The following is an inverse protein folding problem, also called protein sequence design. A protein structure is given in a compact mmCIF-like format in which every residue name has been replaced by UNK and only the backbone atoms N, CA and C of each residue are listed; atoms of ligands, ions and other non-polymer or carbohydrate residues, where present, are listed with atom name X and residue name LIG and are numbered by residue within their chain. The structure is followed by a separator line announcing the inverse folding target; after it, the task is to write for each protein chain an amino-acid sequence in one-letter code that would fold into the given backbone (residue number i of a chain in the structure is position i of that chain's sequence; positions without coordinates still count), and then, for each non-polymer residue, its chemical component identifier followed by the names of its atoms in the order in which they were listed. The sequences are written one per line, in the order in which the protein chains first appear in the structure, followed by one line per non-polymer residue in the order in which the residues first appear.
data_IF_582497670149
#
_entry.id   IF_582497670149
#
_cell.length_a   1.000
_cell.length_b   1.000
_cell.length_c   1.000
_cell.angle_alpha   90.00
_cell.angle_beta   90.00
_cell.angle_gamma   90.00
#
_symmetry.space_group_name_H-M   'P 1'
#
loop_
_entity.id
_entity.type
_entity.pdbx_description
1 polymer ?
#
# COMPACT_ATOMS: atom_id res chain seq x y z
N UNK A 1 9.83 -17.51 -14.74
CA UNK A 1 9.87 -16.94 -13.41
C UNK A 1 9.28 -15.47 -12.77
N UNK A 2 8.29 -15.34 -12.41
CA UNK A 2 7.15 -13.85 -12.02
C UNK A 2 7.66 -12.33 -11.80
N UNK A 3 9.32 -12.62 -11.59
CA UNK A 3 10.12 -11.14 -11.13
C UNK A 3 9.34 -11.05 -9.34
N UNK A 4 8.43 -11.66 -8.52
CA UNK A 4 8.59 -11.30 -7.56
C UNK A 4 9.44 -11.87 -6.57
N UNK A 5 9.90 -11.38 -5.88
CA UNK A 5 10.48 -11.35 -4.11
C UNK A 5 10.31 -11.52 -2.89
N UNK A 6 10.35 -12.14 -2.46
CA UNK A 6 9.83 -11.59 -0.57
C UNK A 6 10.54 -11.91 0.37
N UNK A 7 10.98 -10.89 1.13
CA UNK A 7 11.55 -10.99 2.45
C UNK A 7 11.47 -11.06 3.35
N UNK A 8 11.40 -12.06 3.98
CA UNK A 8 10.83 -11.86 5.49
C UNK A 8 11.33 -10.79 6.83
N UNK A 9 10.79 -10.45 7.75
CA UNK A 9 12.03 -10.06 8.37
C UNK A 9 11.17 -10.03 9.41
N UNK A 10 11.57 -10.01 11.46
CA UNK A 10 10.90 -10.29 12.47
C UNK A 10 9.88 -9.74 12.53
N UNK A 11 9.08 -8.24 11.80
CA UNK A 11 8.00 -7.66 12.22
C UNK A 11 7.58 -7.63 10.48
N UNK A 12 7.61 -7.71 9.82
CA UNK A 12 6.86 -7.11 8.44
C UNK A 12 7.57 -8.08 7.33
N UNK A 13 6.84 -8.51 6.47
CA UNK A 13 7.36 -8.73 4.45
C UNK A 13 7.56 -7.72 4.11
N UNK A 14 8.72 -7.79 3.41
CA UNK A 14 9.20 -6.49 2.23
C UNK A 14 8.98 -7.23 0.55
N UNK A 15 8.06 -6.96 -0.53
CA UNK A 15 7.72 -7.68 -1.53
C UNK A 15 8.34 -6.56 -2.60
N UNK A 16 9.52 -7.39 -3.51
CA UNK A 16 10.05 -6.90 -4.80
C UNK A 16 8.89 -7.02 -5.89
N UNK A 17 8.51 -6.48 -6.32
CA UNK A 17 7.79 -6.49 -7.11
C UNK A 17 8.26 -5.52 -9.05
N UNK A 18 8.16 -5.99 -10.19
CA UNK A 18 8.19 -5.47 -11.16
C UNK A 18 6.56 -4.39 -11.34
N UNK A 19 5.42 -5.22 -11.02
CA UNK A 19 4.43 -4.40 -11.01
C UNK A 19 3.48 -4.85 -10.01
N UNK A 20 3.97 -4.44 -8.67
CA UNK A 20 3.24 -4.35 -7.55
C UNK A 20 1.88 -3.25 -7.74
N UNK A 21 0.71 -4.32 -7.04
CA UNK A 21 -0.19 -4.12 -7.18
C UNK A 21 -0.95 -3.51 -5.83
N UNK A 22 -1.20 -2.60 -5.38
CA UNK A 22 -1.28 -2.57 -4.00
C UNK A 22 -3.05 -2.77 -3.91
N UNK A 23 -3.32 -1.58 -5.19
CA UNK A 23 -5.05 -1.20 -4.93
C UNK A 23 -5.91 -1.77 -6.25
N UNK A 24 -4.91 -2.50 -7.75
CA UNK A 24 -5.35 -2.13 -8.56
C UNK A 24 -5.32 -1.03 -9.82
N UNK A 25 -4.89 0.01 -8.56
CA UNK A 25 -4.49 1.43 -9.26
C UNK A 25 -2.99 1.40 -9.41
N UNK A 26 -2.07 1.24 -10.77
CA UNK A 26 -0.83 1.91 -10.81
C UNK A 26 -0.47 3.26 -9.83
N UNK A 27 0.10 2.55 -8.71
CA UNK A 27 0.42 4.00 -7.89
C UNK A 27 1.02 5.23 -8.81
N UNK A 28 1.29 6.18 -8.80
CA UNK A 28 2.16 7.29 -9.54
C UNK A 28 3.45 7.13 -9.25
N UNK A 29 4.22 6.14 -9.72
CA UNK A 29 5.45 6.15 -9.84
C UNK A 29 5.48 8.09 -9.70
N UNK A 30 6.36 8.01 -8.67
CA UNK A 30 7.37 9.80 -8.47
C UNK A 30 8.28 9.19 -9.55
N UNK A 31 8.37 9.84 -10.60
CA UNK A 31 9.60 9.63 -11.38
C UNK A 31 9.34 9.03 -13.16
N UNK A 32 9.11 9.77 -13.68
CA UNK A 32 9.48 10.36 -14.95
C UNK A 32 10.59 9.85 -14.80
N UNK A 33 11.71 9.28 -15.66
CA UNK A 33 13.23 9.48 -15.72
C UNK A 33 13.95 8.60 -14.60
N UNK A 34 13.84 7.69 -13.79
CA UNK A 34 14.67 6.69 -12.96
C UNK A 34 14.73 5.24 -13.31
N UNK A 35 15.78 4.94 -13.37
CA UNK A 35 16.06 3.60 -13.64
C UNK A 35 16.45 2.66 -12.11
N UNK A 36 15.74 2.23 -11.64
CA UNK A 36 15.73 1.43 -10.36
C UNK A 36 14.80 1.26 -9.66
N UNK A 37 14.84 0.66 -8.09
CA UNK A 37 14.22 0.44 -6.95
C UNK A 37 13.30 1.69 -7.08
N UNK A 38 12.01 1.85 -6.25
CA UNK A 38 11.07 2.54 -6.19
C UNK A 38 9.83 2.23 -5.10
N UNK A 39 9.97 2.97 -4.11
CA UNK A 39 9.10 2.73 -2.95
C UNK A 39 7.63 2.66 -3.44
N UNK A 40 6.68 1.54 -2.68
CA UNK A 40 5.26 1.67 -3.78
C UNK A 40 4.70 1.95 -2.75
N UNK A 41 4.29 1.39 -1.33
CA UNK A 41 3.27 1.73 -0.60
C UNK A 41 3.88 0.46 0.71
N UNK A 42 3.03 0.65 1.98
CA UNK A 42 2.98 -0.38 2.73
C UNK A 42 1.49 -0.70 3.47
N UNK A 43 1.13 -1.98 3.06
CA UNK A 43 0.27 -2.51 3.81
C UNK A 43 0.31 -3.16 5.07
N UNK A 44 -1.21 -2.48 5.67
CA UNK A 44 -1.19 -3.02 7.17
C UNK A 44 -2.54 -3.88 7.48
N UNK A 45 -1.92 -5.15 7.84
CA UNK A 45 -3.19 -5.94 8.37
C UNK A 45 -3.74 -5.18 9.72
N UNK A 46 -4.89 -5.36 9.32
CA UNK A 46 -6.26 -5.15 10.37
C UNK A 46 -7.39 -6.09 10.67
N UNK A 47 -7.78 -5.95 11.78
CA UNK A 47 -8.70 -7.32 12.45
C UNK A 47 -10.09 -7.06 11.66
N UNK A 48 -10.56 -5.47 11.21
CA UNK A 48 -11.67 -5.31 10.43
C UNK A 48 -11.34 -3.70 9.91
N UNK A 49 -11.90 -4.01 8.27
CA UNK A 49 -11.56 -3.32 7.88
C UNK A 49 -12.82 -1.60 7.83
N UNK A 50 -14.15 -2.31 8.50
CA UNK A 50 -15.11 -1.27 8.31
C UNK A 50 -14.54 -0.93 9.36
N UNK A 51 -14.22 -1.05 10.42
CA UNK A 51 -14.00 -0.31 11.87
C UNK A 51 -12.74 0.37 11.44
N UNK A 52 -11.38 0.00 10.24
CA UNK A 52 -10.52 0.72 10.26
C UNK A 52 -10.83 2.07 9.29
N UNK A 53 -11.94 1.64 8.08
CA UNK A 53 -12.13 2.85 7.49
C UNK A 53 -13.16 4.64 8.47
N UNK A 54 -14.06 3.59 9.50
CA UNK A 54 -14.72 4.72 10.20
C UNK A 54 -13.39 5.76 11.08
N UNK A 55 -12.43 4.73 11.36
CA UNK A 55 -11.35 5.73 12.24
C UNK A 55 -10.65 6.59 11.23
N UNK A 56 -10.59 6.03 10.06
CA UNK A 56 -9.81 7.19 8.84
C UNK A 56 -10.54 8.33 9.00
N UNK A 57 -11.63 7.67 8.36
CA UNK A 57 -12.90 9.39 8.53
C UNK A 57 -12.94 9.99 9.34
N UNK A 58 -12.85 9.52 10.76
CA UNK A 58 -13.01 10.28 11.95
C UNK A 58 -12.05 10.87 12.40
N UNK A 59 -10.65 10.74 11.57
CA UNK A 59 -9.58 11.55 11.86
C UNK A 59 -9.06 12.65 11.04
N UNK A 60 -10.68 12.93 9.63
CA UNK A 60 -10.39 13.29 8.31
C UNK A 60 -9.19 12.66 7.21
N UNK A 61 -9.14 11.42 6.93
CA UNK A 61 -8.34 11.13 6.48
C UNK A 61 -8.97 10.36 5.55
N UNK A 62 -9.14 10.72 4.00
CA UNK A 62 -9.49 10.46 2.85
C UNK A 62 -8.89 9.15 2.78
N UNK A 63 -9.77 7.76 1.91
CA UNK A 63 -9.84 6.32 1.75
C UNK A 63 -10.25 5.80 1.07
N UNK A 64 -9.82 4.72 0.11
CA UNK A 64 -10.76 4.44 -1.38
C UNK A 64 -10.59 2.96 -1.14
N UNK A 65 -12.10 1.97 -1.27
CA UNK A 65 -11.68 1.06 -1.33
C UNK A 65 -10.98 0.26 -2.79
N UNK A 66 -10.29 -0.53 -3.06
CA UNK A 66 -9.84 -0.89 -4.26
C UNK A 66 -9.21 -2.63 -3.84
N UNK A 67 -9.94 -3.51 -4.87
CA UNK A 67 -9.46 -5.21 -4.94
C UNK A 67 -9.35 -5.63 -3.56
N UNK A 68 -10.22 -5.34 -2.45
CA UNK A 68 -10.85 -5.37 -1.00
C UNK A 68 -9.79 -5.05 0.10
N UNK A 69 -8.93 -3.95 -0.75
CA UNK A 69 -8.02 -3.36 0.68
C UNK A 69 -8.76 -1.62 0.80
N UNK A 70 -8.65 -1.01 2.18
CA UNK A 70 -8.55 0.65 1.82
C UNK A 70 -7.43 1.26 1.54
N UNK A 71 -7.42 1.91 0.88
CA UNK A 71 -6.31 2.72 0.26
C UNK A 71 -6.12 4.34 0.74
N UNK A 72 -5.20 4.36 1.10
CA UNK A 72 -5.01 6.27 1.75
C UNK A 72 -3.81 6.89 1.03
N UNK A 73 -3.71 7.48 0.06
CA UNK A 73 -3.15 8.40 -1.28
C UNK A 73 -1.99 9.08 -0.03
N UNK A 74 -0.50 8.99 -0.70
CA UNK A 74 0.53 9.59 -0.06
C UNK A 74 0.22 11.25 0.41
N UNK A 75 0.15 11.69 1.57
CA UNK A 75 0.38 13.01 2.01
C UNK A 75 2.05 13.61 1.46
N UNK A 76 1.38 14.79 1.15
CA UNK A 76 2.83 15.84 0.95
C UNK A 76 4.12 14.94 1.72
N UNK A 77 5.19 14.96 1.28
CA UNK A 77 6.30 14.05 2.10
C UNK A 77 6.02 12.63 2.49
N UNK A 78 5.31 12.23 2.24
CA UNK A 78 4.97 10.80 3.14
C UNK A 78 5.31 9.71 2.07
N UNK A 79 5.63 10.25 0.73
CA UNK A 79 6.33 9.27 -0.58
C UNK A 79 5.48 8.26 -0.95
N UNK A 80 4.89 7.60 -0.81
CA UNK A 80 3.74 6.46 -0.40
C UNK A 80 2.61 6.00 -0.64
N UNK A 81 1.98 5.25 -1.01
CA UNK A 81 0.60 5.46 -0.47
C UNK A 81 0.41 4.08 0.57
N UNK A 82 -0.35 4.37 1.13
CA UNK A 82 -0.52 3.21 2.39
C UNK A 82 -1.85 2.84 2.30
N UNK A 83 -2.01 1.14 2.39
CA UNK A 83 -3.13 0.19 2.01
C UNK A 83 -3.52 -1.01 3.50
N UNK A 84 -4.83 -0.96 3.83
CA UNK A 84 -4.96 -1.48 5.04
C UNK A 84 -5.60 -3.28 4.53
N UNK A 85 -5.76 -4.23 4.97
CA UNK A 85 -6.17 -5.72 4.65
C UNK A 85 -6.45 -6.78 5.77
N UNK A 86 -7.79 -6.76 5.65
CA UNK A 86 -7.94 -7.55 6.93
C UNK A 86 -6.69 -8.69 6.84
N UNK A 87 -6.99 -9.10 8.35
CA UNK A 87 -6.19 -10.82 8.63
C UNK A 87 -6.82 -11.42 8.37
N UNK A 88 -6.26 -12.63 7.13
CA UNK A 88 -7.18 -13.56 7.25
C UNK A 88 -6.60 -14.98 7.98
#
# INVERSE_FOLDING_TARGET
PDGDVVFETGNARVRLSERPALSGVDPKATGKNGEGLGGMGVVFSVDDLAVTATVLAANGVSSAEAGGRLVVPAAPGQGVDFAFEEKR
#
